data_IF_221382376450
#
_entry.id   IF_221382376450
#
_cell.length_a   1.000
_cell.length_b   1.000
_cell.length_c   1.000
_cell.angle_alpha   90.00
_cell.angle_beta   90.00
_cell.angle_gamma   90.00
#
_symmetry.space_group_name_H-M   'P 1'
#
loop_
_entity.id
_entity.type
_entity.pdbx_description
1 polymer ?
#
# COMPACT_ATOMS: atom_id res chain seq x y z
N UNK A 1 7.87 13.89 1.66
CA UNK A 1 8.61 12.93 0.98
C UNK A 1 10.09 12.20 1.55
N UNK A 2 9.93 12.33 2.39
CA UNK A 2 11.65 13.05 3.66
C UNK A 2 12.21 11.28 3.65
N UNK A 3 11.42 10.31 3.80
CA UNK A 3 11.94 8.93 3.62
C UNK A 3 11.77 8.25 2.27
N UNK A 4 11.21 8.70 1.06
CA UNK A 4 11.44 8.16 -0.61
C UNK A 4 12.53 7.91 -0.88
N UNK A 5 12.97 7.08 -1.34
CA UNK A 5 14.13 6.96 -2.67
C UNK A 5 13.97 7.97 -3.66
N UNK A 6 14.68 9.14 -3.98
CA UNK A 6 14.60 9.89 -4.81
C UNK A 6 14.96 9.13 -6.26
N UNK A 7 15.53 7.54 -6.51
CA UNK A 7 15.71 7.05 -7.53
C UNK A 7 14.41 6.53 -7.97
N UNK A 8 13.46 5.97 -7.70
CA UNK A 8 11.30 6.61 -8.05
C UNK A 8 11.42 7.13 -8.94
N UNK A 9 11.59 8.70 -8.50
CA UNK A 9 11.74 9.83 -9.12
C UNK A 9 12.45 10.37 -10.35
N UNK A 10 13.52 9.94 -10.15
CA UNK A 10 14.53 10.36 -11.08
C UNK A 10 14.94 9.56 -11.79
N UNK A 11 14.63 8.23 -11.44
CA UNK A 11 15.06 6.65 -12.51
C UNK A 11 14.50 6.55 -13.80
N UNK A 12 12.77 7.00 -13.43
CA UNK A 12 12.23 6.80 -15.03
C UNK A 12 11.98 8.36 -15.65
N UNK A 13 11.82 7.98 -17.17
CA UNK A 13 11.54 9.06 -17.64
C UNK A 13 10.30 9.65 -17.87
N UNK A 14 9.26 8.69 -17.05
CA UNK A 14 7.72 9.01 -17.38
C UNK A 14 7.58 9.56 -16.33
N UNK A 15 8.67 10.23 -15.35
CA UNK A 15 8.31 11.39 -14.17
C UNK A 15 7.99 12.82 -15.25
N UNK A 16 8.72 12.86 -16.47
CA UNK A 16 8.58 14.26 -17.26
C UNK A 16 7.09 14.17 -18.13
N UNK A 17 6.72 13.50 -17.85
CA UNK A 17 4.96 12.60 -18.53
C UNK A 17 4.08 13.56 -17.75
N UNK A 18 4.22 14.70 -16.78
CA UNK A 18 3.48 15.73 -16.87
C UNK A 18 2.88 16.34 -17.92
N UNK A 19 3.95 16.66 -18.97
CA UNK A 19 3.15 17.01 -20.01
C UNK A 19 3.32 15.84 -21.23
N UNK A 20 3.14 14.56 -21.07
CA UNK A 20 2.68 13.65 -22.04
C UNK A 20 1.59 13.41 -23.19
N UNK A 21 0.80 14.89 -22.74
CA UNK A 21 -0.22 15.16 -23.65
C UNK A 21 0.53 15.19 -24.90
N UNK A 22 -0.15 14.94 -26.28
CA UNK A 22 -0.21 14.69 -27.60
C UNK A 22 -0.15 15.92 -27.79
N UNK A 23 -1.07 17.57 -27.14
CA UNK A 23 -0.61 18.96 -27.69
C UNK A 23 0.62 19.02 -27.19
N UNK A 24 1.60 18.83 -26.36
CA UNK A 24 2.77 19.18 -26.15
C UNK A 24 4.11 18.62 -26.68
N UNK A 25 4.78 19.58 -27.56
CA UNK A 25 6.09 18.85 -28.86
C UNK A 25 7.44 19.35 -27.80
N UNK A 26 8.53 18.62 -27.30
CA UNK A 26 9.45 19.24 -26.63
C UNK A 26 10.13 19.90 -28.03
N UNK A 27 10.55 21.04 -28.21
CA UNK A 27 11.75 22.12 -28.66
C UNK A 27 12.97 21.45 -28.53
N UNK A 28 13.22 21.05 -27.36
CA UNK A 28 15.24 20.66 -26.97
C UNK A 28 14.77 19.66 -25.52
N UNK A 29 15.59 18.87 -25.17
CA UNK A 29 15.67 18.28 -24.10
C UNK A 29 17.12 17.99 -23.89
N UNK A 30 17.64 18.62 -22.77
CA UNK A 30 19.06 18.16 -22.29
C UNK A 30 19.19 17.68 -20.66
N UNK A 31 19.97 16.33 -20.55
CA UNK A 31 20.34 15.94 -19.55
C UNK A 31 21.87 16.50 -19.38
N UNK A 32 22.30 16.49 -17.95
CA UNK A 32 23.55 16.86 -17.53
C UNK A 32 23.65 16.69 -16.55
N UNK A 33 25.05 16.32 -16.05
CA UNK A 33 25.50 15.43 -14.70
C UNK A 33 26.87 16.48 -14.76
N UNK A 34 26.85 17.27 -13.51
CA UNK A 34 28.21 18.28 -13.33
C UNK A 34 28.77 17.07 -12.22
N UNK A 35 30.07 17.93 -12.69
CA UNK A 35 31.00 17.26 -11.88
C UNK A 35 31.28 16.60 -10.35
N UNK A 36 30.25 17.86 -9.32
CA UNK A 36 29.57 17.23 -8.15
C UNK A 36 28.51 16.54 -8.37
N UNK A 37 28.28 15.81 -9.21
CA UNK A 37 27.17 15.17 -9.34
C UNK A 37 25.73 15.48 -9.61
N UNK A 38 25.89 17.13 -9.54
CA UNK A 38 24.35 18.02 -9.55
C UNK A 38 23.70 17.24 -11.02
N UNK A 39 22.76 17.15 -10.78
CA UNK A 39 21.64 16.54 -11.85
C UNK A 39 20.56 17.46 -12.32
N UNK A 40 21.01 17.71 -13.69
CA UNK A 40 20.37 18.73 -14.37
C UNK A 40 19.38 18.53 -15.53
N UNK A 41 18.64 18.68 -15.84
CA UNK A 41 17.26 18.90 -16.89
C UNK A 41 16.84 19.91 -17.06
N UNK A 42 17.27 20.24 -18.51
CA UNK A 42 16.58 21.54 -19.21
C UNK A 42 15.83 21.40 -20.40
N UNK A 43 15.04 21.62 -20.57
CA UNK A 43 13.86 21.48 -21.56
C UNK A 43 12.71 22.49 -22.08
N UNK A 44 12.69 22.39 -23.30
CA UNK A 44 11.71 23.55 -24.04
C UNK A 44 10.61 22.98 -24.50
N UNK A 45 9.20 23.35 -23.85
CA UNK A 45 7.99 22.53 -24.73
C UNK A 45 7.44 23.54 -25.01
N UNK A 46 6.39 23.43 -26.16
CA UNK A 46 5.33 24.28 -27.25
C UNK A 46 4.40 23.45 -27.04
N UNK A 47 3.35 24.02 -26.63
CA UNK A 47 2.28 23.81 -27.28
C UNK A 47 1.70 23.62 -28.51
N UNK A 48 1.54 22.60 -29.03
CA UNK A 48 1.06 22.13 -30.77
C UNK A 48 -0.35 23.35 -31.38
N UNK A 49 -1.31 23.56 -30.48
CA UNK A 49 -2.36 24.76 -30.66
C UNK A 49 -1.88 25.67 -30.42
N UNK A 50 -0.55 26.43 -29.72
CA UNK A 50 -0.70 27.71 -29.64
C UNK A 50 0.52 28.18 -29.92
N UNK A 51 1.31 29.20 -29.54
CA UNK A 51 2.10 29.90 -29.58
C UNK A 51 3.05 29.69 -28.38
N UNK A 52 2.72 29.47 -27.25
CA UNK A 52 2.85 29.14 -25.64
C UNK A 52 4.06 28.08 -25.83
N UNK A 53 5.13 28.23 -25.23
CA UNK A 53 6.13 27.48 -24.55
C UNK A 53 6.03 27.54 -22.86
N UNK A 54 6.83 26.59 -22.72
CA UNK A 54 7.01 26.35 -21.36
C UNK A 54 8.36 25.68 -20.97
N UNK A 55 9.34 26.77 -20.73
CA UNK A 55 10.54 26.54 -20.31
C UNK A 55 10.81 25.80 -19.07
N UNK A 56 11.47 24.66 -18.59
CA UNK A 56 11.57 24.21 -17.41
C UNK A 56 12.83 23.86 -17.08
N UNK A 57 13.58 23.74 -16.54
CA UNK A 57 14.88 23.14 -15.27
C UNK A 57 14.42 23.08 -14.28
N UNK A 58 14.85 21.47 -14.39
CA UNK A 58 14.80 21.06 -13.04
C UNK A 58 16.71 20.99 -12.74
N UNK A 59 16.69 20.81 -11.11
CA UNK A 59 18.06 20.79 -10.83
C UNK A 59 18.05 20.20 -9.51
N UNK A 60 19.06 19.05 -9.61
CA UNK A 60 18.92 18.01 -8.46
C UNK A 60 20.52 17.83 -7.82
N UNK A 61 20.69 18.27 -6.54
CA UNK A 61 21.77 18.50 -6.04
C UNK A 61 21.76 18.40 -3.88
N UNK A 62 22.51 17.21 -3.99
CA UNK A 62 22.84 16.89 -2.78
C UNK A 62 21.25 16.50 -1.74
N UNK A 63 20.03 16.38 -2.57
CA UNK A 63 19.41 15.96 -1.64
C UNK A 63 18.02 16.61 -1.68
N UNK A 64 18.18 18.30 -2.72
CA UNK A 64 17.13 18.84 -2.66
C UNK A 64 16.91 18.80 -3.83
N UNK A 65 16.08 19.23 -4.53
CA UNK A 65 15.46 19.47 -6.00
C UNK A 65 14.88 21.00 -6.21
N UNK A 66 15.20 21.25 -7.52
CA UNK A 66 14.48 22.55 -7.41
C UNK A 66 14.31 22.81 -8.74
N UNK A 67 13.08 23.29 -8.99
CA UNK A 67 11.76 23.17 -10.45
C UNK A 67 12.21 24.52 -10.66
N UNK A 68 12.54 24.73 -11.85
CA UNK A 68 12.66 26.19 -12.31
C UNK A 68 11.37 26.28 -13.39
N UNK A 69 10.21 26.89 -13.55
CA UNK A 69 9.31 26.75 -15.01
C UNK A 69 8.91 28.32 -15.36
N UNK A 70 8.91 28.83 -16.48
CA UNK A 70 8.51 29.86 -17.45
C UNK A 70 7.60 29.67 -18.55
N UNK A 71 6.82 30.36 -18.12
CA UNK A 71 5.66 30.49 -19.78
C UNK A 71 6.46 31.67 -20.72
N UNK A 72 6.32 31.32 -21.82
CA UNK A 72 6.54 31.93 -22.85
C UNK A 72 5.67 31.99 -23.74
N UNK A 73 6.23 32.58 -25.05
CA UNK A 73 5.90 32.91 -26.35
C UNK A 73 6.60 32.45 -27.35
N UNK A 74 6.66 31.52 -28.61
CA UNK A 74 7.49 31.10 -29.65
C UNK A 74 7.78 32.27 -30.68
N UNK A 75 6.74 33.34 -30.72
CA UNK A 75 6.91 34.24 -31.41
C UNK A 75 7.52 35.15 -30.36
N UNK A 76 8.19 35.17 -29.45
CA UNK A 76 9.03 36.58 -29.10
C UNK A 76 9.98 35.69 -28.34
N UNK A 77 11.31 36.90 -28.23
CA UNK A 77 12.26 36.20 -27.35
C UNK A 77 12.26 36.14 -25.68
N UNK A 78 12.88 35.24 -25.23
CA UNK A 78 12.88 35.26 -23.51
C UNK A 78 13.71 36.84 -23.26
N UNK A 79 13.02 37.18 -22.32
CA UNK A 79 13.87 38.62 -21.87
C UNK A 79 15.02 38.29 -21.23
N UNK A 80 16.03 39.19 -20.92
CA UNK A 80 17.47 39.26 -20.64
C UNK A 80 17.63 39.03 -19.23
N UNK A 81 16.16 39.25 -18.41
CA UNK A 81 15.96 38.75 -17.28
C UNK A 81 16.10 36.89 -16.83
N UNK A 82 15.17 36.87 -17.49
CA UNK A 82 14.30 35.26 -17.63
C UNK A 82 16.08 34.29 -18.14
N UNK A 83 16.60 34.64 -19.11
CA UNK A 83 17.61 34.25 -19.36
C UNK A 83 18.93 34.20 -18.87
N UNK A 84 18.88 35.03 -18.12
CA UNK A 84 19.31 35.21 -17.27
C UNK A 84 19.75 34.58 -15.56
N UNK A 85 18.42 34.33 -15.94
CA UNK A 85 17.82 33.60 -14.39
C UNK A 85 18.55 32.00 -14.14
N UNK A 86 17.91 32.13 -15.52
CA UNK A 86 17.44 30.59 -15.69
C UNK A 86 19.14 29.88 -16.10
N UNK A 87 20.36 30.68 -16.17
CA UNK A 87 21.27 30.86 -16.84
C UNK A 87 22.67 30.28 -15.33
N UNK A 88 21.85 31.28 -14.65
CA UNK A 88 23.11 31.60 -13.40
C UNK A 88 22.35 30.68 -11.89
N UNK A 89 21.26 30.24 -11.98
CA UNK A 89 20.47 29.75 -10.94
C UNK A 89 21.29 28.77 -10.69
N UNK A 90 21.72 28.54 -9.56
CA UNK A 90 22.63 28.31 -8.33
C UNK A 90 22.27 27.15 -7.53
N UNK A 91 22.15 26.35 -6.98
CA UNK A 91 21.20 26.00 -5.44
C UNK A 91 22.61 26.25 -4.45
N UNK A 92 22.15 26.79 -3.41
CA UNK A 92 23.42 26.76 -2.22
C UNK A 92 23.80 26.07 -1.61
N UNK A 93 25.24 25.70 -2.20
CA UNK A 93 26.08 24.95 -1.36
C UNK A 93 26.24 24.13 -0.03
N UNK A 94 25.46 25.39 0.82
CA UNK A 94 25.42 24.59 2.41
C UNK A 94 24.16 23.94 2.27
N UNK A 95 22.92 23.87 1.72
CA UNK A 95 21.83 23.27 1.63
C UNK A 95 22.36 21.83 1.69
N UNK A 96 22.64 21.09 2.61
CA UNK A 96 23.06 19.63 2.50
C UNK A 96 21.16 18.86 2.75
N UNK A 97 20.89 18.13 2.12
CA UNK A 97 19.76 17.14 2.61
C UNK A 97 20.36 15.86 2.69
N UNK A 98 19.81 14.92 3.65
CA UNK A 98 20.34 13.22 3.22
C UNK A 98 20.33 12.95 1.67
N UNK A 99 21.35 11.83 1.73
CA UNK A 99 21.56 11.68 0.49
C UNK A 99 20.27 11.08 -0.19
N UNK A 100 20.25 11.12 -1.62
CA UNK A 100 18.54 10.93 -2.60
C UNK A 100 18.62 9.84 -2.81
N UNK A 101 19.77 8.99 -3.07
CA UNK A 101 19.27 7.72 -3.30
C UNK A 101 19.66 6.41 -2.29
N UNK A 102 20.52 6.74 -1.40
CA UNK A 102 20.50 5.80 0.10
C UNK A 102 18.97 5.33 0.14
N UNK A 103 18.60 4.53 0.64
CA UNK A 103 17.73 3.73 1.26
C UNK A 103 17.45 4.61 2.97
N UNK A 104 16.52 4.76 2.71
CA UNK A 104 16.12 5.72 4.00
C UNK A 104 15.54 4.78 5.26
N UNK A 105 15.47 3.69 4.79
CA UNK A 105 14.76 3.01 6.24
C UNK A 105 15.19 3.06 7.48
N UNK A 106 16.67 2.86 7.35
CA UNK A 106 17.74 3.49 8.60
C UNK A 106 16.84 4.42 9.28
N UNK A 107 17.20 5.47 8.88
CA UNK A 107 16.61 6.50 9.39
C UNK A 107 14.97 6.73 9.83
N UNK A 108 14.45 6.35 8.68
CA UNK A 108 12.71 5.72 8.92
C UNK A 108 13.20 5.55 10.50
N UNK A 109 13.56 4.12 10.77
CA UNK A 109 13.07 2.92 12.28
C UNK A 109 13.96 4.23 13.30
N UNK A 110 15.16 4.68 13.34
CA UNK A 110 15.62 5.29 13.89
C UNK A 110 14.54 7.05 14.60
N UNK A 111 13.71 7.18 13.55
CA UNK A 111 12.60 8.24 13.55
C UNK A 111 11.74 7.91 14.62
N UNK A 112 11.29 6.92 14.02
CA UNK A 112 9.99 5.93 14.82
C UNK A 112 10.18 6.04 16.18
N UNK A 113 11.52 5.55 16.44
CA UNK A 113 11.66 5.01 17.77
C UNK A 113 12.23 7.04 18.23
N UNK A 114 12.88 8.04 18.29
CA UNK A 114 13.31 9.04 18.27
C UNK A 114 12.40 9.66 20.11
N UNK A 115 12.95 10.26 20.56
CA UNK A 115 11.77 10.89 22.15
C UNK A 115 11.30 11.85 21.79
N UNK A 116 11.55 12.55 20.65
CA UNK A 116 11.41 13.64 20.28
C UNK A 116 9.73 13.40 19.56
N UNK A 117 8.48 13.65 19.87
CA UNK A 117 7.40 13.34 19.79
C UNK A 117 7.11 14.06 18.12
N UNK A 118 7.81 14.98 17.34
CA UNK A 118 7.13 15.91 16.49
C UNK A 118 8.14 15.23 15.44
N UNK A 119 9.16 14.45 15.86
CA UNK A 119 9.90 13.41 15.16
C UNK A 119 9.19 11.98 14.69
N UNK A 120 8.86 11.43 15.87
CA UNK A 120 8.43 10.41 15.85
C UNK A 120 6.87 10.70 14.92
N UNK A 121 5.86 11.62 14.85
CA UNK A 121 5.01 11.87 14.42
C UNK A 121 4.91 12.21 12.59
N UNK A 122 5.95 12.36 12.69
CA UNK A 122 6.35 12.49 11.10
C UNK A 122 6.48 11.31 10.51
N UNK A 123 7.87 10.08 11.54
CA UNK A 123 7.94 9.32 11.21
C UNK A 123 6.61 8.14 10.80
N UNK A 124 5.92 8.62 11.72
CA UNK A 124 4.44 7.85 11.93
C UNK A 124 3.43 7.85 10.66
N UNK A 125 3.42 9.42 10.21
CA UNK A 125 2.88 9.87 9.05
C UNK A 125 3.08 9.49 7.64
N UNK A 126 4.67 8.97 7.87
CA UNK A 126 5.00 8.22 6.18
C UNK A 126 5.04 6.38 6.02
N UNK A 127 4.70 6.33 7.35
CA UNK A 127 4.71 4.71 7.08
C UNK A 127 4.50 3.65 6.00
N UNK A 128 3.23 4.35 5.37
CA UNK A 128 2.95 3.98 4.37
C UNK A 128 3.31 4.33 2.93
N UNK A 129 4.52 5.48 2.74
CA UNK A 129 5.19 5.82 2.05
C UNK A 129 6.92 5.26 1.89
N UNK A 130 7.29 4.62 2.90
CA UNK A 130 8.66 4.09 3.32
C UNK A 130 8.56 2.72 2.27
N UNK A 131 10.25 2.62 1.29
CA UNK A 131 10.46 2.05 0.39
C UNK A 131 10.96 0.68 1.86
N UNK A 132 10.70 -0.56 1.71
CA UNK A 132 10.77 -1.62 3.00
C UNK A 132 11.01 -2.84 2.62
N UNK A 133 12.45 -3.63 2.32
CA UNK A 133 12.32 -4.86 1.92
C UNK A 133 12.81 -5.69 2.90
N UNK A 134 13.36 -6.67 2.46
CA UNK A 134 13.28 -8.36 2.98
C UNK A 134 14.59 -7.74 3.95
N UNK A 135 15.67 -6.62 3.97
CA UNK A 135 16.68 -6.27 4.81
C UNK A 135 16.83 -5.36 5.52
N UNK A 136 15.74 -5.02 6.17
CA UNK A 136 14.81 -4.13 6.91
C UNK A 136 13.93 -4.89 7.72
N UNK A 137 14.14 -6.52 7.41
CA UNK A 137 13.20 -7.27 8.62
C UNK A 137 13.21 -7.22 9.89
N UNK A 138 13.90 -7.24 10.52
CA UNK A 138 14.45 -7.33 11.73
C UNK A 138 14.09 -5.75 12.43
N UNK A 139 14.38 -4.93 11.54
CA UNK A 139 14.24 -3.40 11.90
C UNK A 139 12.80 -3.01 12.66
N UNK A 140 11.50 -3.54 11.06
CA UNK A 140 10.44 -3.98 11.00
C UNK A 140 9.75 -4.61 12.22
N UNK A 141 10.16 -5.95 12.47
CA UNK A 141 9.65 -6.75 13.62
C UNK A 141 9.82 -5.84 14.87
N UNK A 142 11.58 -5.43 15.22
CA UNK A 142 11.42 -4.73 16.53
C UNK A 142 10.63 -3.24 16.60
N UNK A 143 10.38 -2.65 15.25
CA UNK A 143 9.17 -1.55 15.40
C UNK A 143 7.98 -2.11 15.56
N UNK A 144 7.28 -2.89 15.51
CA UNK A 144 5.86 -3.58 15.60
C UNK A 144 6.33 -4.04 17.34
N UNK A 145 7.32 -4.44 17.70
CA UNK A 145 7.34 -5.28 19.30
C UNK A 145 7.46 -3.85 20.23
N UNK A 146 8.33 -2.86 19.75
CA UNK A 146 8.53 -1.90 20.56
C UNK A 146 7.46 -0.49 20.84
N UNK A 147 6.01 -0.75 19.88
CA UNK A 147 5.26 0.00 19.95
C UNK A 147 4.86 0.27 21.63
N UNK A 148 4.42 1.52 22.26
CA UNK A 148 3.89 1.56 23.22
C UNK A 148 2.10 2.07 23.25
N UNK A 149 1.52 0.58 23.62
CA UNK A 149 0.10 0.34 23.76
C UNK A 149 -0.66 2.01 24.35
N UNK A 150 0.12 2.52 25.84
CA UNK A 150 -0.36 3.76 25.64
C UNK A 150 -0.40 5.43 24.89
N UNK A 151 -0.15 4.71 23.51
CA UNK A 151 0.04 6.01 22.81
C UNK A 151 -1.51 6.36 22.23
N UNK A 152 -1.78 7.19 21.77
CA UNK A 152 -3.24 7.18 21.17
C UNK A 152 -3.44 6.68 20.27
N UNK A 153 -2.38 6.47 18.98
CA UNK A 153 -2.70 6.39 17.73
C UNK A 153 -1.84 4.60 17.71
N UNK A 154 -1.71 3.64 18.91
CA UNK A 154 -1.01 2.57 19.30
C UNK A 154 -1.97 1.46 17.96
N UNK A 155 -2.93 1.53 17.65
CA UNK A 155 -3.43 0.36 16.98
C UNK A 155 -3.12 0.53 15.61
N UNK A 156 -3.56 1.91 14.79
CA UNK A 156 -3.35 2.46 13.41
C UNK A 156 -2.49 2.27 13.27
N UNK A 157 -0.80 2.73 14.20
CA UNK A 157 0.46 2.71 13.93
C UNK A 157 0.76 1.33 13.77
N UNK A 158 1.05 0.15 14.87
CA UNK A 158 0.88 -0.91 14.16
C UNK A 158 0.29 -1.74 13.48
N UNK A 159 -1.55 -1.31 13.03
CA UNK A 159 -1.73 -1.90 11.44
C UNK A 159 -0.91 -1.42 10.10
N UNK A 160 -0.29 -0.21 10.44
CA UNK A 160 0.02 0.43 9.31
C UNK A 160 2.11 -0.24 8.96
N UNK A 161 2.31 -0.80 10.83
CA UNK A 161 3.79 -1.15 10.28
C UNK A 161 3.46 -3.18 9.93
N UNK A 162 2.52 -3.10 10.10
CA UNK A 162 2.17 -5.19 9.99
C UNK A 162 1.81 -5.14 8.53
N UNK A 163 1.08 -3.87 8.04
CA UNK A 163 1.13 -3.99 6.59
C UNK A 163 2.27 -3.83 5.71
N UNK A 164 2.94 -3.54 5.96
CA UNK A 164 4.62 -3.47 5.57
C UNK A 164 4.85 -4.89 5.18
N UNK A 165 4.48 -5.99 5.92
CA UNK A 165 5.16 -7.07 5.66
C UNK A 165 4.97 -8.02 4.75
N UNK A 166 3.34 -7.04 3.89
CA UNK A 166 2.62 -7.60 2.95
C UNK A 166 3.84 -7.65 1.56
N UNK A 167 4.51 -7.00 1.65
CA UNK A 167 5.59 -6.71 0.52
C UNK A 167 6.78 -6.85 0.72
N UNK A 168 6.77 -7.63 1.59
CA UNK A 168 8.22 -8.84 2.20
C UNK A 168 7.96 -10.58 1.77
N UNK A 169 8.32 -10.51 0.57
CA UNK A 169 7.75 -12.46 0.02
C UNK A 169 9.13 -13.03 0.65
N UNK A 170 9.29 -12.99 1.86
CA UNK A 170 10.54 -14.21 2.34
C UNK A 170 9.44 -15.14 3.54
N UNK A 171 10.02 -16.44 3.43
CA UNK A 171 9.46 -17.13 5.00
C UNK A 171 9.62 -16.36 5.95
N UNK A 172 11.07 -15.99 6.21
CA UNK A 172 11.11 -15.19 7.67
C UNK A 172 10.42 -14.17 7.87
N UNK A 173 9.23 -13.44 7.14
CA UNK A 173 8.30 -12.56 7.13
C UNK A 173 6.86 -13.51 7.29
N UNK A 174 6.79 -14.08 6.60
CA UNK A 174 5.40 -15.08 6.96
C UNK A 174 5.43 -15.48 8.16
N UNK A 175 6.77 -16.48 8.36
CA UNK A 175 6.90 -17.03 9.88
C UNK A 175 6.60 -15.84 11.34
N UNK A 176 7.41 -14.88 11.26
CA UNK A 176 6.96 -13.67 11.83
C UNK A 176 5.23 -13.39 11.76
N UNK A 177 4.79 -13.17 10.85
CA UNK A 177 3.39 -13.37 10.67
C UNK A 177 2.13 -13.76 11.44
N UNK A 178 2.54 -15.56 11.80
CA UNK A 178 2.26 -16.02 12.22
C UNK A 178 2.82 -16.41 13.72
N UNK A 179 3.58 -15.74 13.78
CA UNK A 179 3.93 -15.92 15.48
C UNK A 179 3.26 -14.89 16.04
N UNK A 180 3.54 -13.54 15.02
CA UNK A 180 2.72 -12.15 15.66
C UNK A 180 0.78 -12.59 15.89
N UNK A 181 0.40 -13.74 15.08
CA UNK A 181 -0.82 -13.82 15.04
C UNK A 181 -1.13 -14.29 16.48
N UNK A 182 -0.78 -15.14 16.76
CA UNK A 182 -0.87 -15.78 18.26
C UNK A 182 -0.45 -15.07 19.68
N UNK A 183 0.41 -14.06 19.17
CA UNK A 183 0.71 -13.19 20.19
C UNK A 183 -0.37 -11.82 20.38
N UNK A 184 -1.12 -11.98 18.99
CA UNK A 184 -2.36 -10.66 19.13
C UNK A 184 -3.69 -11.33 19.31
N UNK A 185 -3.73 -12.09 19.83
CA UNK A 185 -4.90 -13.10 20.99
C UNK A 185 -6.09 -12.08 21.44
N UNK A 186 -6.01 -11.34 21.91
CA UNK A 186 -6.67 -10.25 22.85
C UNK A 186 -7.06 -9.11 21.45
N UNK A 187 -6.46 -8.84 20.06
CA UNK A 187 -6.70 -8.01 19.19
C UNK A 187 -7.22 -8.75 18.12
N UNK A 188 -8.39 -8.90 17.62
CA UNK A 188 -8.97 -9.50 16.54
C UNK A 188 -8.64 -8.56 15.35
N UNK A 189 -9.00 -7.13 15.47
CA UNK A 189 -8.46 -6.59 14.01
C UNK A 189 -6.95 -6.31 13.71
N UNK A 190 -6.36 -6.43 14.38
CA UNK A 190 -4.55 -6.65 14.31
C UNK A 190 -4.40 -8.45 13.58
N UNK A 191 -5.21 -9.14 14.40
CA UNK A 191 -4.69 -10.36 13.76
C UNK A 191 -5.65 -10.54 12.54
N UNK A 192 -6.59 -9.66 11.62
CA UNK A 192 -7.49 -9.79 10.27
C UNK A 192 -6.12 -9.08 9.15
N UNK A 193 -5.68 -7.90 9.94
CA UNK A 193 -4.20 -7.16 9.09
C UNK A 193 -3.21 -8.90 8.89
N UNK A 194 -2.88 -9.08 10.14
CA UNK A 194 -1.66 -10.16 9.83
C UNK A 194 -2.63 -10.88 8.74
N UNK A 195 -3.38 -11.63 8.70
CA UNK A 195 -4.29 -12.83 7.10
C UNK A 195 -4.25 -11.89 6.26
N UNK A 196 -4.70 -10.34 5.93
CA UNK A 196 -4.45 -9.72 4.96
C UNK A 196 -3.05 -10.00 4.41
N UNK A 197 -2.12 -9.75 5.03
CA UNK A 197 -0.80 -9.31 4.89
C UNK A 197 0.05 -10.77 4.08
N UNK A 198 -0.37 -12.18 4.59
CA UNK A 198 -0.46 -13.36 4.86
C UNK A 198 -0.46 -13.17 3.29
N UNK A 199 -1.74 -12.81 2.72
CA UNK A 199 -2.18 -13.52 1.30
C UNK A 199 -1.41 -12.27 0.58
N UNK A 200 -1.71 -11.28 1.38
CA UNK A 200 -0.85 -10.19 0.13
C UNK A 200 0.91 -10.60 -0.41
N UNK A 201 1.54 -11.16 0.63
CA UNK A 201 2.56 -11.37 -0.19
C UNK A 201 2.48 -12.63 -1.38
N UNK A 202 1.47 -13.34 -1.46
CA UNK A 202 1.25 -14.05 -2.66
C UNK A 202 2.18 -15.11 -3.17
N UNK A 203 2.52 -16.00 -1.80
CA UNK A 203 3.37 -16.65 -2.13
C UNK A 203 3.07 -18.27 -1.62
N UNK A 204 3.37 -19.26 -2.18
CA UNK A 204 2.57 -20.90 -1.55
C UNK A 204 3.25 -21.10 -0.27
N UNK A 205 3.81 -20.31 0.42
CA UNK A 205 4.07 -20.81 1.73
C UNK A 205 3.69 -19.82 2.55
N UNK A 206 3.28 -18.93 2.53
CA UNK A 206 2.27 -17.76 3.13
C UNK A 206 0.60 -18.16 3.00
N UNK A 207 0.65 -18.67 2.05
CA UNK A 207 -0.71 -19.07 1.68
C UNK A 207 -1.14 -20.10 2.59
N UNK A 208 -0.26 -21.14 2.54
CA UNK A 208 -0.33 -22.39 3.98
C UNK A 208 -0.13 -21.86 4.78
N UNK A 209 0.74 -20.90 5.30
CA UNK A 209 0.37 -20.78 6.83
C UNK A 209 -0.58 -19.95 7.37
N UNK A 210 -1.16 -19.25 6.13
CA UNK A 210 -2.80 -18.58 6.15
C UNK A 210 -4.11 -19.90 6.68
N UNK A 211 -3.97 -20.88 5.69
CA UNK A 211 -4.50 -22.21 6.15
C UNK A 211 -4.38 -23.37 7.61
N UNK A 212 -3.74 -22.92 7.48
CA UNK A 212 -2.81 -23.42 8.99
C UNK A 212 -3.91 -22.89 9.93
N UNK A 213 -3.23 -21.22 10.49
CA UNK A 213 -4.21 -20.25 11.05
C UNK A 213 -5.77 -20.69 10.95
N UNK A 214 -6.13 -20.58 9.63
CA UNK A 214 -7.92 -20.93 9.75
C UNK A 214 -8.31 -22.24 10.37
N UNK A 215 -7.43 -23.30 10.06
CA UNK A 215 -7.91 -24.94 10.46
C UNK A 215 -7.86 -24.75 11.95
N UNK A 216 -6.59 -23.82 12.55
CA UNK A 216 -6.07 -23.99 14.21
C UNK A 216 -6.65 -23.39 14.80
N UNK A 217 -7.10 -22.00 14.36
CA UNK A 217 -7.54 -20.98 15.36
C UNK A 217 -8.25 -19.99 14.45
N UNK A 218 -9.42 -20.37 13.41
CA UNK A 218 -10.23 -19.38 12.79
C UNK A 218 -10.12 -18.06 13.52
N UNK A 219 -10.44 -16.80 12.93
CA UNK A 219 -10.67 -15.50 13.97
C UNK A 219 -11.92 -15.33 13.63
N UNK A 220 -12.86 -14.96 15.27
CA UNK A 220 -14.35 -14.62 14.75
C UNK A 220 -14.61 -13.68 14.25
N UNK A 221 -15.34 -13.65 13.16
CA UNK A 221 -15.91 -12.54 12.34
C UNK A 221 -16.32 -11.36 13.10
N UNK A 222 -15.84 -10.40 13.72
CA UNK A 222 -16.48 -9.54 14.20
C UNK A 222 -17.32 -8.41 13.81
N UNK A 223 -18.29 -7.87 14.32
CA UNK A 223 -19.53 -7.10 13.03
C UNK A 223 -19.17 -5.60 13.58
N UNK A 224 -17.47 -5.49 14.22
CA UNK A 224 -17.25 -4.17 14.12
C UNK A 224 -15.83 -4.12 13.38
N UNK A 225 -15.73 -4.90 12.55
CA UNK A 225 -14.30 -4.23 11.76
C UNK A 225 -14.93 -3.81 10.93
N UNK A 226 -15.60 -2.70 10.52
CA UNK A 226 -15.34 -2.23 9.04
C UNK A 226 -14.72 -0.53 9.67
N UNK A 227 -13.77 0.26 8.99
CA UNK A 227 -13.40 1.41 8.93
C UNK A 227 -14.13 2.37 10.50
N UNK A 228 -13.11 2.14 11.11
CA UNK A 228 -13.29 3.50 12.17
C UNK A 228 -12.36 4.61 11.63
N UNK A 229 -13.08 4.74 10.09
CA UNK A 229 -12.98 6.56 9.74
C UNK A 229 -14.18 6.74 10.03
N UNK A 230 -13.77 7.69 11.09
CA UNK A 230 -14.83 9.29 11.18
C UNK A 230 -16.07 8.69 10.25
N UNK A 231 -17.19 8.36 12.04
CA UNK A 231 -18.47 8.45 12.14
C UNK A 231 -19.07 8.08 13.50
N UNK A 232 -20.24 8.89 13.54
CA UNK A 232 -20.83 8.70 15.15
C UNK A 232 -21.01 7.75 15.92
N UNK A 233 -19.78 7.11 16.40
CA UNK A 233 -20.22 6.03 17.04
C UNK A 233 -20.81 5.39 18.44
N UNK A 234 -22.17 5.79 18.62
CA UNK A 234 -23.44 6.80 19.55
C UNK A 234 -23.72 4.69 19.65
N UNK A 235 -23.86 3.97 21.13
CA UNK A 235 -24.08 2.89 21.31
C UNK A 235 -25.85 2.84 20.42
N UNK A 236 -26.11 3.68 20.12
CA UNK A 236 -27.35 3.90 19.69
C UNK A 236 -27.36 3.45 18.05
N UNK A 237 -26.02 3.95 17.46
CA UNK A 237 -25.98 3.33 15.79
C UNK A 237 -25.71 2.70 15.64
N UNK A 238 -24.67 1.86 16.73
CA UNK A 238 -24.16 0.78 16.40
C UNK A 238 -25.40 -0.87 17.04
N UNK A 239 -26.56 -0.32 17.96
CA UNK A 239 -27.83 -0.79 17.81
C UNK A 239 -28.93 -0.79 16.87
N UNK A 240 -28.66 0.12 16.00
CA UNK A 240 -29.86 0.59 15.36
C UNK A 240 -29.43 -0.40 13.78
N UNK A 241 -28.31 -0.31 13.89
CA UNK A 241 -27.22 -1.10 12.78
C UNK A 241 -27.63 -2.83 13.02
N UNK A 242 -27.64 -3.43 14.13
CA UNK A 242 -27.98 -4.65 14.87
C UNK A 242 -29.43 -4.92 14.57
N UNK A 243 -30.30 -3.61 14.71
CA UNK A 243 -31.73 -4.23 14.58
C UNK A 243 -32.20 -4.07 12.99
N UNK A 244 -31.71 -3.46 12.13
CA UNK A 244 -32.22 -3.38 10.61
C UNK A 244 -31.56 -5.00 9.77
N UNK A 245 -30.49 -5.50 10.47
CA UNK A 245 -30.42 -7.14 9.93
C UNK A 245 -28.90 -6.37 8.96
N UNK A 246 -28.58 -5.48 8.92
CA UNK A 246 -27.24 -5.37 8.31
C UNK A 246 -25.69 -5.42 8.65
N UNK A 247 -25.77 -7.00 8.06
CA UNK A 247 -25.15 -7.38 8.21
C UNK A 247 -23.69 -6.96 7.50
N UNK A 248 -22.67 -5.96 8.30
CA UNK A 248 -21.78 -5.90 7.79
C UNK A 248 -20.97 -6.76 7.27
N UNK A 249 -20.61 -6.70 6.32
CA UNK A 249 -19.60 -7.99 5.59
C UNK A 249 -18.13 -7.82 6.13
N UNK A 250 -17.90 -8.75 7.18
CA UNK A 250 -16.36 -8.61 8.10
C UNK A 250 -15.42 -10.19 7.33
N UNK A 251 -14.97 -9.72 6.30
CA UNK A 251 -14.11 -10.79 5.76
C UNK A 251 -12.98 -10.55 4.53
N UNK A 252 -13.06 -9.26 4.69
CA UNK A 252 -12.02 -8.40 3.59
C UNK A 252 -10.45 -9.50 3.28
N UNK A 253 -10.31 -9.85 4.14
CA UNK A 253 -9.00 -10.92 4.11
C UNK A 253 -9.56 -12.27 3.68
N UNK A 254 -10.81 -12.48 3.11
CA UNK A 254 -11.31 -13.54 2.61
C UNK A 254 -11.22 -13.01 0.92
N UNK A 255 -11.46 -11.80 0.70
CA UNK A 255 -12.01 -11.03 -0.48
C UNK A 255 -10.49 -11.15 -1.39
N UNK A 256 -9.11 -11.05 -0.24
CA UNK A 256 -7.81 -11.16 -1.12
C UNK A 256 -7.58 -12.68 -1.28
N UNK A 257 -9.13 -13.34 -0.83
CA UNK A 257 -8.06 -14.91 -1.75
C UNK A 257 -8.63 -14.91 -3.36
N UNK A 258 -9.60 -13.92 -4.11
CA UNK A 258 -10.03 -13.99 -5.17
C UNK A 258 -8.87 -13.21 -5.83
N UNK A 259 -7.76 -12.15 -5.22
CA UNK A 259 -6.64 -11.91 -6.10
C UNK A 259 -5.46 -12.77 -6.74
N UNK A 260 -5.64 -14.29 -6.01
CA UNK A 260 -4.90 -15.15 -6.43
C UNK A 260 -5.57 -16.42 -6.52
N UNK A 261 -6.42 -16.70 -6.90
CA UNK A 261 -7.35 -17.73 -7.37
C UNK A 261 -6.42 -19.20 -7.45
N UNK A 262 -5.57 -18.96 -8.15
CA UNK A 262 -4.62 -20.13 -8.37
C UNK A 262 -3.57 -21.03 -7.19
N UNK A 263 -3.30 -19.68 -5.80
CA UNK A 263 -3.06 -20.02 -4.94
C UNK A 263 -3.98 -20.55 -3.71
N UNK A 264 -5.03 -19.73 -3.88
CA UNK A 264 -6.24 -20.40 -3.67
C UNK A 264 -6.80 -21.99 -3.58
N UNK A 265 -6.63 -22.03 -4.82
CA UNK A 265 -6.80 -23.52 -4.85
C UNK A 265 -5.94 -24.49 -3.86
N UNK A 266 -4.97 -24.22 -4.28
CA UNK A 266 -3.79 -24.85 -3.35
C UNK A 266 -4.74 -25.43 -1.93
N UNK A 267 -5.12 -24.54 -0.98
CA UNK A 267 -5.76 -24.17 0.67
C UNK A 267 -7.06 -24.54 0.31
N UNK A 268 -7.77 -24.94 -0.49
CA UNK A 268 -8.86 -25.15 -0.63
C UNK A 268 -9.66 -25.86 0.08
N UNK A 269 -8.93 -27.17 0.36
CA UNK A 269 -9.12 -28.21 1.31
C UNK A 269 -9.33 -27.81 2.74
N UNK A 270 -8.43 -26.96 2.89
CA UNK A 270 -8.64 -26.51 4.11
C UNK A 270 -9.73 -25.19 4.68
N UNK A 271 -10.09 -24.61 3.36
CA UNK A 271 -11.01 -23.78 3.57
C UNK A 271 -12.58 -24.17 3.66
N UNK A 272 -12.87 -25.45 3.02
CA UNK A 272 -13.98 -25.95 2.71
C UNK A 272 -14.53 -25.93 4.27
N UNK A 273 -13.90 -26.53 5.06
CA UNK A 273 -14.81 -26.95 6.51
C UNK A 273 -15.00 -25.70 7.14
N UNK A 274 -14.70 -24.28 6.78
CA UNK A 274 -15.07 -23.51 7.28
C UNK A 274 -16.62 -22.60 6.82
N UNK A 275 -16.91 -23.30 5.72
CA UNK A 275 -18.44 -23.39 5.04
C UNK A 275 -19.70 -23.89 5.86
N UNK A 276 -18.90 -24.36 7.22
CA UNK A 276 -20.00 -25.07 8.73
C UNK A 276 -19.74 -23.68 9.81
N UNK A 277 -19.27 -22.60 9.25
CA UNK A 277 -19.52 -21.71 10.32
C UNK A 277 -20.19 -20.34 9.57
N UNK A 278 -21.38 -19.97 10.01
CA UNK A 278 -22.46 -19.05 9.28
C UNK A 278 -21.50 -17.79 9.16
N UNK A 279 -20.42 -16.98 9.59
CA UNK A 279 -19.75 -16.13 9.34
C UNK A 279 -18.99 -15.82 7.53
N UNK A 280 -18.28 -17.44 8.06
CA UNK A 280 -17.42 -17.68 6.85
C UNK A 280 -18.41 -18.05 5.53
N UNK A 281 -19.30 -18.38 5.60
CA UNK A 281 -20.28 -19.29 4.71
C UNK A 281 -20.62 -18.39 3.49
N UNK A 282 -21.01 -16.95 3.36
CA UNK A 282 -21.22 -16.27 2.05
C UNK A 282 -20.03 -15.82 1.62
N UNK A 283 -18.71 -15.39 2.11
CA UNK A 283 -17.55 -15.20 1.72
C UNK A 283 -17.29 -16.44 0.67
N UNK A 284 -16.96 -17.52 1.58
CA UNK A 284 -16.41 -18.66 0.77
C UNK A 284 -17.33 -19.29 -0.44
N UNK A 285 -19.03 -19.36 -0.51
CA UNK A 285 -19.86 -19.43 -1.18
C UNK A 285 -19.67 -18.33 -2.37
N UNK A 286 -19.34 -16.98 -2.63
CA UNK A 286 -18.45 -16.30 -3.17
C UNK A 286 -17.40 -16.66 -4.25
N UNK A 287 -16.30 -16.85 -2.96
CA UNK A 287 -15.45 -17.12 -3.78
C UNK A 287 -15.07 -18.75 -5.01
N UNK A 288 -16.00 -19.35 -4.18
CA UNK A 288 -16.11 -20.86 -4.63
C UNK A 288 -16.77 -20.24 -6.39
N UNK A 289 -17.70 -20.14 -6.31
CA UNK A 289 -18.69 -19.20 -7.34
C UNK A 289 -17.70 -18.94 -8.29
N UNK A 290 -16.83 -17.50 -7.99
CA UNK A 290 -15.76 -16.74 -8.72
C UNK A 290 -14.77 -18.22 -9.58
N UNK A 291 -14.22 -19.14 -8.78
CA UNK A 291 -13.51 -19.99 -8.70
C UNK A 291 -14.20 -21.23 -10.07
N UNK A 292 -15.68 -21.31 -9.87
CA UNK A 292 -16.04 -21.89 -10.34
C UNK A 292 -16.35 -21.18 -11.93
N UNK A 293 -16.68 -19.85 -12.02
CA UNK A 293 -16.69 -19.61 -13.25
C UNK A 293 -15.34 -18.70 -14.17
N UNK A 294 -14.75 -19.11 -13.55
CA UNK A 294 -12.62 -19.13 -13.58
C UNK A 294 -12.38 -20.76 -14.50
N UNK A 295 -13.18 -21.37 -14.15
CA UNK A 295 -12.97 -22.86 -14.72
C UNK A 295 -11.60 -23.46 -13.66
N UNK A 296 -11.19 -22.91 -12.86
CA UNK A 296 -10.62 -23.33 -11.79
C UNK A 296 -11.22 -24.72 -10.76
N UNK A 297 -11.94 -25.05 -10.46
CA UNK A 297 -12.61 -25.99 -10.03
C UNK A 297 -13.61 -27.03 -10.44
N UNK A 298 -13.70 -28.01 -10.36
CA UNK A 298 -14.13 -29.06 -11.22
C UNK A 298 -15.55 -29.83 -10.24
N UNK A 299 -16.42 -30.32 -10.84
CA UNK A 299 -17.61 -30.61 -9.84
C UNK A 299 -17.30 -31.53 -8.75
N UNK A 300 -15.90 -32.47 -9.00
CA UNK A 300 -15.84 -32.94 -7.95
C UNK A 300 -14.94 -32.47 -6.71
N UNK A 301 -14.50 -31.20 -7.01
CA UNK A 301 -13.69 -30.54 -5.82
C UNK A 301 -14.47 -29.75 -4.56
N UNK A 302 -16.12 -29.56 -4.96
CA UNK A 302 -16.95 -29.42 -4.29
C UNK A 302 -18.47 -30.50 -4.03
N UNK A 303 -17.73 -31.46 -4.73
CA UNK A 303 -19.02 -32.16 -4.67
C UNK A 303 -19.69 -32.36 -3.15
N UNK A 304 -18.90 -32.78 -2.07
CA UNK A 304 -19.24 -33.20 -0.74
C UNK A 304 -19.79 -31.95 -0.07
N UNK A 305 -20.15 -30.68 -0.73
CA UNK A 305 -20.58 -29.68 0.05
C UNK A 305 -21.78 -28.94 -1.10
N UNK A 306 -22.07 -29.80 -2.09
CA UNK A 306 -23.31 -29.56 -3.36
C UNK A 306 -24.74 -29.06 -2.20
N UNK A 307 -25.09 -29.95 -1.76
CA UNK A 307 -26.24 -29.67 -0.76
C UNK A 307 -26.54 -28.41 0.44
N UNK A 308 -25.10 -27.93 0.67
CA UNK A 308 -25.27 -26.75 1.53
C UNK A 308 -25.34 -25.74 0.65
N UNK A 309 -24.45 -25.72 -0.51
CA UNK A 309 -24.61 -24.86 -1.39
C UNK A 309 -26.16 -24.54 -2.11
N UNK A 310 -27.00 -25.73 -2.16
CA UNK A 310 -28.45 -25.60 -3.22
C UNK A 310 -29.34 -24.99 -1.51
N UNK A 311 -28.94 -25.21 -0.57
CA UNK A 311 -29.54 -24.68 0.90
C UNK A 311 -29.45 -23.05 0.39
N UNK A 312 -28.59 -22.49 0.40
CA UNK A 312 -27.78 -20.86 0.47
C UNK A 312 -28.87 -20.45 -0.90
N UNK A 313 -28.37 -21.14 -1.76
CA UNK A 313 -29.20 -20.51 -3.03
C UNK A 313 -30.95 -20.69 -2.74
N UNK A 314 -31.43 -21.58 -2.17
CA UNK A 314 -33.01 -21.43 -1.88
C UNK A 314 -32.86 -20.35 -0.81
N UNK A 315 -32.10 -20.06 0.16
CA UNK A 315 -32.65 -18.93 1.06
C UNK A 315 -32.56 -17.67 0.19
N UNK A 316 -31.60 -17.51 -0.40
CA UNK A 316 -31.78 -16.14 -1.03
C UNK A 316 -32.81 -16.26 -2.31
N UNK A 317 -33.30 -16.82 -2.88
CA UNK A 317 -34.47 -17.13 -3.62
C UNK A 317 -35.49 -16.97 -3.12
N UNK A 318 -35.97 -17.37 -1.59
CA UNK A 318 -37.16 -16.44 -0.86
C UNK A 318 -37.14 -15.24 0.03
N UNK A 319 -35.92 -14.75 -0.24
CA UNK A 319 -35.94 -13.45 0.19
C UNK A 319 -36.18 -12.30 -0.98
N UNK A 320 -36.05 -12.85 -2.15
CA UNK A 320 -36.31 -11.88 -3.56
C UNK A 320 -38.11 -11.82 -3.58
#
# INVERSE_FOLDING_TARGET
>A
YHYIKDSSIFGKETNMSFFADTSFRYLYKKKTVGPDGTKIWDALITDTGSSRTLRTKMIYRDGNGYALAMQGDTLTEASSFTKFFFDTFTPDPSLKSTKPFEKKSTVFFRDLQDADSVIRNNAISQITEIDIDSTDLLRLQKAVASLNWKEKKYLETKKELINRFGDIKTRAASDYLRELYVALDDTIQLQYTVLENLLQQKTAYAYRLFSEILRNEAPVLDFAGEDFSYGDYSIKSLLDRYKSGERIKNGKFLDELDDSMALTRTILPDLLPLLNLDDYKSSLMSLLGNMVDSNLLQPVDYEAYFSKFLVEAKKKIKNY
#
